data_IF_074840861252
#
_entry.id   IF_074840861252
#
_cell.length_a   1.000
_cell.length_b   1.000
_cell.length_c   1.000
_cell.angle_alpha   90.00
_cell.angle_beta   90.00
_cell.angle_gamma   90.00
#
_symmetry.space_group_name_H-M   'P 1'
#
loop_
_entity.id
_entity.type
_entity.pdbx_description
1 polymer ?
#
# COMPACT_ATOMS: atom_id res chain seq x y z
N UNK A 1 -16.73 -6.60 13.91
CA UNK A 1 -16.99 -5.41 13.40
C UNK A 1 -16.68 -6.01 12.15
N UNK A 2 -17.18 -6.00 10.98
CA UNK A 2 -16.95 -6.19 9.25
C UNK A 2 -16.53 -4.82 8.11
N UNK A 3 -15.64 -5.25 7.72
CA UNK A 3 -15.18 -4.45 6.61
C UNK A 3 -15.03 -4.86 5.16
N UNK A 4 -16.43 -4.52 4.48
CA UNK A 4 -16.04 -5.06 3.18
C UNK A 4 -14.81 -4.03 2.46
N UNK A 5 -14.53 -4.87 1.60
CA UNK A 5 -13.53 -4.38 0.53
C UNK A 5 -12.15 -4.31 1.49
N UNK A 6 -10.66 -5.27 0.73
CA UNK A 6 -9.26 -5.22 1.16
C UNK A 6 -8.84 -4.30 0.77
N UNK A 7 -8.70 -3.14 0.27
CA UNK A 7 -8.54 -2.22 -0.22
C UNK A 7 -7.54 -0.91 0.72
N UNK A 8 -6.78 0.10 -0.01
CA UNK A 8 -6.45 0.65 0.71
C UNK A 8 -7.33 1.25 2.56
N UNK A 9 -8.54 2.12 2.04
CA UNK A 9 -9.35 2.28 2.80
C UNK A 9 -9.87 1.34 3.99
N UNK A 10 -10.14 -0.09 3.57
CA UNK A 10 -10.76 -1.02 4.71
C UNK A 10 -9.64 -1.49 5.42
N UNK A 11 -8.55 -1.46 4.97
CA UNK A 11 -7.27 -2.22 5.95
C UNK A 11 -6.65 -0.94 6.70
N UNK A 12 -6.67 -0.08 6.29
CA UNK A 12 -6.31 0.66 7.12
C UNK A 12 -7.32 1.32 7.72
N UNK A 13 -8.64 1.60 7.60
CA UNK A 13 -9.66 1.07 9.01
C UNK A 13 -9.45 0.09 9.75
N UNK A 14 -9.21 -0.92 9.38
CA UNK A 14 -9.33 -2.34 10.26
C UNK A 14 -8.17 -2.20 10.88
N UNK A 15 -7.03 -1.70 10.83
CA UNK A 15 -5.81 -1.51 11.69
C UNK A 15 -5.75 -0.17 12.44
N UNK A 16 -6.70 0.85 12.10
CA UNK A 16 -6.54 1.81 13.18
C UNK A 16 -7.76 1.14 14.10
N UNK A 17 -8.71 0.70 14.03
CA UNK A 17 -9.33 0.12 14.95
C UNK A 17 -8.78 -1.11 15.45
N UNK A 18 -8.31 -1.96 15.23
CA UNK A 18 -7.15 -3.01 15.99
C UNK A 18 -6.40 -1.79 17.11
N UNK A 19 -5.62 -1.37 16.57
CA UNK A 19 -4.49 -0.39 17.01
C UNK A 19 -5.25 0.68 18.67
N UNK A 20 -6.71 0.27 18.91
CA UNK A 20 -7.53 1.09 19.99
C UNK A 20 -7.54 0.45 21.08
N UNK A 21 -7.87 -1.44 20.92
CA UNK A 21 -8.26 -2.12 21.78
C UNK A 21 -8.28 -3.26 21.17
N UNK A 22 -8.61 -4.78 21.96
CA UNK A 22 -8.92 -5.82 21.88
C UNK A 22 -10.08 -5.93 21.26
N UNK A 23 -9.88 -5.46 20.11
CA UNK A 23 -11.56 -6.14 19.45
C UNK A 23 -11.25 -6.71 17.85
N UNK A 24 -11.51 -7.53 17.48
CA UNK A 24 -11.78 -8.23 16.08
C UNK A 24 -12.82 -7.59 15.42
N UNK A 25 -11.93 -7.56 13.76
CA UNK A 25 -12.23 -6.90 12.37
C UNK A 25 -12.24 -8.12 11.25
N UNK A 26 -13.12 -8.36 10.95
CA UNK A 26 -13.63 -9.21 9.93
C UNK A 26 -13.16 -8.26 8.51
N UNK A 27 -12.03 -8.54 8.04
CA UNK A 27 -11.91 -7.82 6.44
C UNK A 27 -12.51 -8.89 5.10
N UNK A 28 -13.60 -8.61 4.35
CA UNK A 28 -14.31 -9.50 3.45
C UNK A 28 -13.56 -9.08 2.09
N UNK A 29 -13.35 -9.93 0.94
CA UNK A 29 -12.73 -9.33 -0.06
C UNK A 29 -13.43 -10.24 -1.03
N UNK A 30 -14.01 -9.78 -2.44
CA UNK A 30 -14.60 -11.16 -3.58
C UNK A 30 -13.33 -11.99 -3.99
N UNK A 31 -13.90 -12.71 -4.44
CA UNK A 31 -12.98 -14.11 -5.00
C UNK A 31 -12.05 -13.49 -5.86
N UNK A 32 -11.01 -14.28 -5.92
CA UNK A 32 -10.20 -14.33 -7.29
C UNK A 32 -11.32 -14.34 -8.69
N UNK A 33 -11.37 -13.04 -9.68
CA UNK A 33 -11.72 -13.22 -10.71
C UNK A 33 -12.53 -12.04 -10.79
N UNK A 34 -13.72 -12.20 -12.16
CA UNK A 34 -13.73 -10.56 -12.51
C UNK A 34 -14.12 -9.51 -11.54
N UNK A 35 -14.76 -10.29 -10.04
CA UNK A 35 -15.67 -9.14 -9.72
C UNK A 35 -14.28 -8.73 -8.24
N UNK A 36 -13.05 -9.10 -8.62
CA UNK A 36 -12.24 -8.71 -7.61
C UNK A 36 -11.42 -7.42 -8.65
N UNK A 37 -11.38 -6.29 -8.14
CA UNK A 37 -10.52 -5.21 -8.47
C UNK A 37 -8.97 -5.56 -8.80
N UNK A 38 -8.94 -5.43 -10.40
CA UNK A 38 -6.89 -5.69 -10.46
C UNK A 38 -6.13 -5.46 -9.38
N UNK A 39 -5.45 -5.71 -9.31
CA UNK A 39 -3.81 -4.97 -8.14
C UNK A 39 -3.83 -3.07 -9.02
N UNK A 40 -3.85 -2.86 -8.38
CA UNK A 40 -3.16 -1.32 -8.03
C UNK A 40 -1.98 -0.82 -7.25
N UNK A 41 -0.74 -0.23 -7.55
CA UNK A 41 -0.03 -0.03 -6.72
C UNK A 41 -1.01 1.52 -5.78
N UNK A 42 -0.61 1.81 -4.61
CA UNK A 42 -1.14 3.04 -4.09
C UNK A 42 -0.11 4.03 -3.91
N UNK A 43 -0.23 5.02 -4.42
CA UNK A 43 0.34 6.17 -4.50
C UNK A 43 0.14 7.10 -3.09
N UNK A 44 0.58 7.28 -2.00
CA UNK A 44 0.36 7.73 -0.76
C UNK A 44 1.57 8.93 -0.77
N UNK A 45 1.23 10.34 0.06
CA UNK A 45 1.90 11.06 0.48
C UNK A 45 1.90 11.23 1.79
N UNK A 46 2.99 11.37 2.71
CA UNK A 46 3.18 11.64 4.07
C UNK A 46 4.00 12.68 4.61
N UNK A 47 3.90 13.29 5.01
CA UNK A 47 5.02 14.84 5.55
C UNK A 47 5.69 14.33 6.48
N UNK A 48 5.38 13.09 7.10
CA UNK A 48 6.03 12.74 8.31
C UNK A 48 6.81 11.27 8.11
N UNK A 49 7.50 10.09 9.24
CA UNK A 49 7.32 9.29 9.26
C UNK A 49 6.66 8.06 9.85
N UNK A 50 5.67 7.77 8.84
CA UNK A 50 4.72 6.65 9.10
C UNK A 50 5.42 5.32 9.85
N UNK A 51 4.23 4.68 10.36
CA UNK A 51 3.95 2.98 10.44
C UNK A 51 4.16 2.37 9.23
N UNK A 52 4.21 2.77 8.11
CA UNK A 52 4.35 2.25 6.62
C UNK A 52 5.51 2.94 5.97
N UNK A 53 6.12 3.18 6.64
CA UNK A 53 7.44 4.03 5.83
C UNK A 53 8.50 2.60 5.45
N UNK A 54 8.68 1.20 5.97
CA UNK A 54 9.22 -0.11 5.75
C UNK A 54 8.67 -0.49 4.91
N UNK A 55 7.09 -0.06 4.25
CA UNK A 55 6.22 -0.70 3.28
C UNK A 55 7.12 -0.01 2.01
N UNK A 56 7.20 1.31 2.03
CA UNK A 56 6.89 1.52 0.89
C UNK A 56 8.39 2.53 0.57
N UNK A 57 9.23 2.42 0.97
CA UNK A 57 10.09 3.04 1.31
C UNK A 57 11.63 2.00 1.15
N UNK A 58 12.17 2.44 -0.17
CA UNK A 58 13.47 1.38 -0.36
C UNK A 58 15.05 2.32 -0.51
N UNK A 59 15.56 1.38 -0.46
CA UNK A 59 17.09 2.52 -0.62
C UNK A 59 17.90 1.40 -1.55
N UNK A 60 18.64 2.15 -2.57
CA UNK A 60 19.68 1.37 -3.49
C UNK A 60 21.30 1.92 -3.31
N UNK A 61 22.43 1.28 -3.30
CA UNK A 61 24.00 1.73 -3.05
C UNK A 61 24.06 2.41 -4.57
N UNK A 62 23.36 1.93 -5.64
CA UNK A 62 23.42 2.90 -6.94
C UNK A 62 22.23 3.13 -7.43
N UNK A 63 21.75 4.07 -7.97
CA UNK A 63 21.05 4.42 -9.41
C UNK A 63 22.18 4.86 -10.49
N UNK A 64 20.85 4.33 -11.77
CA UNK A 64 21.48 5.06 -12.75
C UNK A 64 20.18 5.21 -13.58
N UNK A 65 20.28 6.63 -14.32
CA UNK A 65 19.83 7.63 -14.72
C UNK A 65 19.85 7.55 -15.99
N UNK A 66 18.77 7.25 -17.22
CA UNK A 66 18.93 6.77 -18.38
C UNK A 66 17.48 7.89 -19.28
N UNK A 67 18.75 8.17 -20.12
CA UNK A 67 17.85 9.71 -20.93
C UNK A 67 16.61 8.65 -21.87
N UNK A 68 15.78 9.52 -22.42
CA UNK A 68 14.26 8.91 -23.64
C UNK A 68 15.53 8.60 -24.38
N UNK A 69 16.33 8.77 -25.02
CA UNK A 69 17.62 7.67 -25.84
C UNK A 69 18.39 6.30 -25.43
N UNK A 70 17.89 6.21 -24.08
CA UNK A 70 18.15 4.91 -22.93
C UNK A 70 19.40 4.90 -22.74
N UNK A 71 20.25 5.92 -23.23
CA UNK A 71 21.61 6.58 -22.73
C UNK A 71 21.74 6.83 -21.60
N UNK A 72 23.12 6.28 -20.53
CA UNK A 72 22.95 7.33 -19.54
C UNK A 72 23.26 8.49 -19.55
N UNK A 73 22.48 9.23 -18.40
CA UNK A 73 22.78 10.44 -18.16
C UNK A 73 24.45 10.37 -17.65
N UNK A 74 25.11 10.86 -17.97
CA UNK A 74 26.40 10.97 -17.62
C UNK A 74 26.70 12.55 -16.30
#
# INVERSE_FOLDING_TARGET
MIVVGGGAAGLSLAHRITATGPMSVTVVEPPDGPARPPERTWCYWDRDTGDLDAAVTASWPRLRVHGADGRPVT
#
